data_IF_780567057004
#
_entry.id   IF_780567057004
#
_cell.length_a   1.000
_cell.length_b   1.000
_cell.length_c   1.000
_cell.angle_alpha   90.00
_cell.angle_beta   90.00
_cell.angle_gamma   90.00
#
_symmetry.space_group_name_H-M   'P 1'
#
loop_
_entity.id
_entity.type
_entity.pdbx_description
1 polymer ?
#
# COMPACT_ATOMS: atom_id res chain seq x y z
N UNK A 1 45.23 -11.92 45.50
CA UNK A 1 45.50 -11.79 43.31
C UNK A 1 44.81 -11.42 43.00
N UNK A 2 45.82 -9.66 42.61
CA UNK A 2 45.35 -8.78 41.76
C UNK A 2 44.95 -9.32 40.00
N UNK A 3 43.60 -9.75 39.96
CA UNK A 3 43.20 -9.92 38.68
C UNK A 3 43.15 -8.50 37.90
N UNK A 4 44.31 -8.39 37.11
CA UNK A 4 44.49 -7.42 36.11
C UNK A 4 43.67 -7.19 35.38
N UNK A 5 42.39 -6.60 35.24
CA UNK A 5 41.43 -6.61 34.14
C UNK A 5 42.02 -5.65 32.95
N UNK A 6 43.08 -6.22 32.20
CA UNK A 6 43.67 -5.62 31.10
C UNK A 6 42.28 -5.12 30.09
N UNK A 7 42.16 -3.96 30.09
CA UNK A 7 41.50 -2.85 29.05
C UNK A 7 42.05 -3.71 27.48
N UNK A 8 41.30 -4.13 26.90
CA UNK A 8 42.38 -4.61 25.62
C UNK A 8 41.68 -3.11 24.96
N UNK A 9 43.11 -2.21 24.82
CA UNK A 9 42.74 -1.16 24.06
C UNK A 9 43.42 -1.08 22.77
N UNK A 10 42.11 -1.46 21.25
CA UNK A 10 41.97 -1.37 20.16
C UNK A 10 41.94 0.14 19.71
N UNK A 11 43.17 0.23 18.86
CA UNK A 11 43.28 1.34 18.12
C UNK A 11 42.82 1.39 16.71
N UNK A 12 41.47 1.81 16.36
CA UNK A 12 40.56 2.54 15.62
C UNK A 12 40.57 3.74 14.79
N UNK A 13 40.61 3.22 13.43
CA UNK A 13 40.92 4.21 12.66
C UNK A 13 39.39 4.73 12.49
N UNK A 14 39.52 6.58 13.03
CA UNK A 14 38.32 7.09 13.06
C UNK A 14 37.64 6.87 11.95
N UNK A 15 37.96 7.90 11.11
CA UNK A 15 38.23 8.27 9.84
C UNK A 15 37.10 6.94 8.82
N UNK A 16 37.70 5.97 8.73
CA UNK A 16 37.87 4.42 8.30
C UNK A 16 36.27 4.08 8.53
N UNK A 17 35.94 4.06 10.47
CA UNK A 17 35.32 3.66 11.11
C UNK A 17 33.84 4.64 10.76
N UNK A 18 33.80 6.10 10.69
CA UNK A 18 33.09 6.91 10.39
C UNK A 18 32.30 6.31 8.93
N UNK A 19 33.09 6.25 7.86
CA UNK A 19 32.75 5.86 6.58
C UNK A 19 32.25 4.54 6.90
N UNK A 20 32.58 3.73 7.46
CA UNK A 20 31.73 2.46 7.10
C UNK A 20 30.56 2.65 7.99
N UNK A 21 30.40 3.28 9.54
CA UNK A 21 28.88 3.29 9.60
C UNK A 21 28.03 4.56 9.28
N UNK A 22 28.67 5.39 8.35
CA UNK A 22 28.01 6.05 7.49
C UNK A 22 27.38 5.43 6.83
N UNK A 23 27.79 4.42 5.59
CA UNK A 23 27.40 3.53 4.59
C UNK A 23 26.11 2.74 4.84
N UNK A 24 26.72 1.99 6.45
CA UNK A 24 25.88 0.87 7.21
C UNK A 24 24.72 1.74 7.44
N UNK A 25 24.22 3.10 7.75
CA UNK A 25 22.81 3.66 7.82
C UNK A 25 22.79 4.89 6.97
N UNK A 26 23.65 4.53 5.49
CA UNK A 26 23.01 5.04 4.05
C UNK A 26 22.09 3.93 4.01
N UNK A 27 22.49 3.17 3.99
CA UNK A 27 22.71 1.89 3.43
C UNK A 27 20.91 1.19 4.26
N UNK A 28 20.62 1.15 5.29
CA UNK A 28 19.58 0.91 6.11
C UNK A 28 18.73 1.93 5.72
N UNK A 29 18.79 3.06 5.32
CA UNK A 29 18.00 4.11 5.12
C UNK A 29 17.19 4.18 4.08
N UNK A 30 18.29 3.52 3.33
CA UNK A 30 18.06 3.57 1.55
C UNK A 30 16.68 2.36 1.58
N UNK A 31 17.42 1.21 1.73
CA UNK A 31 16.33 -0.04 1.65
C UNK A 31 15.45 -0.12 2.72
N UNK A 32 15.52 0.02 4.20
CA UNK A 32 14.70 -0.39 5.40
C UNK A 32 13.62 1.25 5.92
N UNK A 33 13.49 2.13 5.47
CA UNK A 33 13.11 3.28 5.64
C UNK A 33 12.36 4.42 4.37
N UNK A 34 13.09 4.86 3.74
CA UNK A 34 12.59 5.71 2.99
C UNK A 34 12.02 5.98 1.23
N UNK A 35 12.32 4.32 1.35
CA UNK A 35 11.81 4.16 -0.30
C UNK A 35 10.62 3.16 -0.11
N UNK A 36 9.97 3.05 -1.27
CA UNK A 36 8.70 1.85 -1.12
C UNK A 36 10.27 1.23 -2.13
N UNK A 37 8.96 -0.29 -2.08
CA UNK A 37 9.21 -1.17 -3.02
C UNK A 37 8.23 -1.35 -4.23
N UNK A 38 8.41 -1.38 -5.44
CA UNK A 38 8.12 -1.51 -6.29
C UNK A 38 6.67 -2.19 -6.52
N UNK A 39 6.34 -3.49 -6.22
CA UNK A 39 5.56 -4.50 -6.29
C UNK A 39 4.42 -3.68 -5.54
N UNK A 40 4.68 -3.54 -4.59
CA UNK A 40 3.81 -3.53 -3.39
C UNK A 40 3.24 -1.50 -3.04
N UNK A 41 4.51 -0.56 -3.55
CA UNK A 41 4.56 0.95 -3.13
C UNK A 41 4.53 1.37 -1.74
N UNK A 42 4.84 0.23 -1.22
CA UNK A 42 4.92 0.81 0.60
C UNK A 42 6.23 0.96 0.84
N UNK A 43 6.46 1.96 1.97
CA UNK A 43 7.64 1.79 3.11
C UNK A 43 7.40 0.52 3.92
N UNK A 44 8.56 0.27 4.65
CA UNK A 44 8.60 -0.98 5.52
C UNK A 44 7.36 -0.47 6.42
N UNK A 45 7.47 0.84 7.31
CA UNK A 45 6.34 1.26 8.15
C UNK A 45 4.95 1.58 7.89
N UNK A 46 4.94 1.57 6.72
CA UNK A 46 3.30 1.30 5.86
C UNK A 46 3.01 -0.51 5.56
N UNK A 47 3.40 -1.07 5.12
CA UNK A 47 3.27 -2.72 5.29
C UNK A 47 3.72 -3.03 6.72
N UNK A 48 4.02 -2.66 7.60
CA UNK A 48 3.95 -3.44 8.92
C UNK A 48 2.65 -2.73 9.26
N UNK A 49 2.33 -1.80 9.47
CA UNK A 49 0.50 -1.30 10.21
C UNK A 49 0.10 -2.07 9.16
N UNK A 50 -0.56 -1.72 7.98
CA UNK A 50 -1.16 -2.64 7.22
C UNK A 50 -1.21 -4.38 7.56
N UNK A 51 -0.11 -4.90 7.80
CA UNK A 51 -0.05 -6.48 8.00
C UNK A 51 -0.67 -6.28 9.73
N UNK A 52 0.12 -5.08 10.55
CA UNK A 52 -0.70 -5.56 12.24
C UNK A 52 -1.97 -5.12 11.74
N UNK A 53 -2.99 -4.51 11.27
CA UNK A 53 -4.26 -4.68 11.14
C UNK A 53 -4.98 -5.45 11.00
N UNK A 54 -4.41 -6.62 10.05
CA UNK A 54 -4.84 -7.43 9.51
C UNK A 54 -4.57 -8.53 10.43
N UNK A 55 -3.53 -8.51 11.27
CA UNK A 55 -3.24 -9.84 12.35
C UNK A 55 -4.55 -9.80 13.67
N UNK A 56 -4.54 -8.00 13.96
CA UNK A 56 -5.82 -7.90 14.50
C UNK A 56 -7.30 -7.78 14.16
N UNK A 57 -7.22 -8.64 12.82
CA UNK A 57 -8.65 -8.73 12.25
C UNK A 57 -9.23 -7.57 12.10
N UNK A 58 -9.03 -6.39 11.95
CA UNK A 58 -9.38 -5.02 11.82
C UNK A 58 -9.60 -4.54 10.32
N UNK A 59 -10.35 -5.19 9.74
CA UNK A 59 -11.25 -5.01 8.37
C UNK A 59 -12.61 -4.03 8.56
N UNK A 60 -12.78 -3.54 6.85
CA UNK A 60 -13.71 -2.47 6.60
C UNK A 60 -15.28 -3.18 7.28
N UNK A 61 -15.55 -4.34 7.90
CA UNK A 61 -16.85 -4.97 8.14
C UNK A 61 -16.72 -4.75 9.63
N UNK A 62 -15.68 -4.67 9.93
CA UNK A 62 -15.34 -4.37 11.80
C UNK A 62 -15.29 -3.29 12.45
N UNK A 63 -15.78 -2.93 13.68
CA UNK A 63 -15.73 -1.79 14.33
C UNK A 63 -14.54 -1.05 14.42
N UNK A 64 -14.40 0.36 14.16
CA UNK A 64 -12.96 0.90 14.31
C UNK A 64 -12.16 0.75 15.75
N UNK A 65 -10.55 0.42 15.60
CA UNK A 65 -9.71 0.60 16.84
C UNK A 65 -9.47 1.45 17.13
N UNK A 66 -9.07 1.90 18.21
CA UNK A 66 -7.98 3.06 18.88
C UNK A 66 -6.84 2.62 18.42
N UNK A 67 -6.40 3.92 17.90
CA UNK A 67 -5.00 4.45 16.99
C UNK A 67 -3.52 3.51 18.01
N UNK A 68 -3.94 3.99 19.11
CA UNK A 68 -3.28 4.05 19.97
C UNK A 68 -3.02 2.30 20.21
N UNK A 69 -3.88 1.15 19.94
CA UNK A 69 -3.83 0.08 19.70
C UNK A 69 -2.58 -0.60 18.15
N UNK A 70 -3.20 0.20 17.40
CA UNK A 70 -2.84 -0.20 16.02
C UNK A 70 -0.98 -0.05 16.04
N UNK A 71 -0.72 0.43 16.70
CA UNK A 71 0.71 1.87 16.80
C UNK A 71 1.18 0.70 18.25
N UNK A 72 0.87 0.43 19.22
CA UNK A 72 1.38 -0.33 19.93
C UNK A 72 1.54 -1.97 19.24
N UNK A 73 0.70 -2.40 18.76
CA UNK A 73 0.82 -3.55 18.16
C UNK A 73 2.07 -3.73 16.98
N UNK A 74 1.95 -2.70 16.44
CA UNK A 74 3.02 -2.38 15.01
C UNK A 74 4.40 -2.37 15.82
N UNK A 75 4.41 -1.53 16.53
CA UNK A 75 5.36 -0.92 17.37
C UNK A 75 6.32 -2.59 17.93
N UNK A 76 5.18 -3.23 18.65
CA UNK A 76 5.65 -4.55 19.75
C UNK A 76 6.09 -5.59 18.88
N UNK A 77 5.95 -5.66 17.45
CA UNK A 77 5.52 -6.75 16.84
C UNK A 77 6.85 -6.82 15.69
N UNK A 78 6.73 -5.48 15.37
CA UNK A 78 7.19 -5.32 14.07
C UNK A 78 8.36 -4.13 13.51
N UNK A 79 7.49 -3.20 14.08
CA UNK A 79 8.70 -1.74 13.92
C UNK A 79 9.38 -1.13 15.11
N UNK A 80 10.12 -1.86 15.78
CA UNK A 80 10.66 -1.08 16.64
C UNK A 80 11.67 0.35 16.55
N UNK A 81 10.69 1.32 16.50
CA UNK A 81 10.97 2.23 16.27
C UNK A 81 9.85 3.57 17.40
N UNK A 82 10.12 4.45 17.19
CA UNK A 82 9.34 5.56 18.16
C UNK A 82 7.78 5.33 17.29
N UNK A 83 6.80 5.50 18.57
CA UNK A 83 5.15 5.38 18.19
C UNK A 83 5.00 6.12 17.75
N UNK A 84 5.29 8.03 17.87
CA UNK A 84 5.41 8.93 16.81
C UNK A 84 5.17 8.70 15.33
N UNK A 85 6.25 8.10 15.56
CA UNK A 85 6.71 8.09 13.50
C UNK A 85 5.42 6.75 12.92
N UNK A 86 5.11 6.19 13.77
CA UNK A 86 4.47 4.78 13.34
C UNK A 86 2.75 5.55 13.24
N UNK A 87 2.91 6.48 14.36
CA UNK A 87 0.98 6.99 14.33
C UNK A 87 1.31 7.93 12.93
N UNK A 88 2.31 8.97 12.86
CA UNK A 88 2.48 9.70 11.40
C UNK A 88 2.03 8.66 10.21
N UNK A 89 2.32 7.96 10.29
CA UNK A 89 2.33 7.16 8.85
C UNK A 89 1.12 6.71 8.70
N UNK A 90 0.82 6.16 9.99
CA UNK A 90 -0.96 5.70 10.00
C UNK A 90 -1.81 6.57 9.78
N UNK A 91 -1.77 7.81 10.10
CA UNK A 91 -2.45 8.80 9.58
C UNK A 91 -2.48 9.65 8.47
N UNK A 92 -1.14 9.35 7.54
CA UNK A 92 -0.80 9.68 6.37
C UNK A 92 -1.40 8.41 5.26
N UNK A 93 -1.88 7.08 5.86
CA UNK A 93 -2.61 6.33 5.01
C UNK A 93 -3.93 6.68 5.31
N UNK A 94 -4.58 7.55 6.43
CA UNK A 94 -5.87 7.87 5.89
C UNK A 94 -6.73 9.17 5.67
N UNK A 95 -5.58 10.04 5.73
CA UNK A 95 -5.39 11.27 4.89
C UNK A 95 -5.93 11.33 3.34
N UNK A 96 -7.48 11.81 2.92
CA UNK A 96 -8.06 11.73 1.58
C UNK A 96 -6.96 12.91 0.86
N UNK A 97 -6.64 14.21 1.80
CA UNK A 97 -5.60 14.81 0.81
C UNK A 97 -4.08 14.55 0.43
N UNK A 98 -3.90 13.50 1.34
CA UNK A 98 -2.61 13.07 1.12
C UNK A 98 -2.36 11.73 -0.16
N UNK A 99 -3.21 10.66 0.56
CA UNK A 99 -3.55 9.86 -0.11
C UNK A 99 -4.88 9.83 -0.93
N UNK A 100 -4.01 9.39 -2.50
CA UNK A 100 -5.46 9.25 -3.68
C UNK A 100 -6.46 8.67 -3.48
N UNK A 101 -6.50 7.07 -2.87
CA UNK A 101 -6.98 5.90 -2.48
C UNK A 101 -6.38 5.30 -0.99
N UNK A 102 -7.10 6.36 -0.18
CA UNK A 102 -6.46 5.94 1.43
C UNK A 102 -6.38 4.28 1.87
N UNK A 103 -5.99 4.11 2.62
CA UNK A 103 -5.44 2.59 2.68
C UNK A 103 -5.83 1.89 3.82
N UNK A 104 -6.48 3.40 4.91
CA UNK A 104 -6.85 3.76 6.37
C UNK A 104 -8.07 4.26 6.39
N UNK A 105 -9.14 3.73 6.78
CA UNK A 105 -10.58 4.25 6.85
C UNK A 105 -10.05 4.86 8.68
N UNK A 106 -10.14 6.48 8.94
CA UNK A 106 -9.74 6.91 9.86
C UNK A 106 -11.05 7.52 10.99
N UNK A 107 -11.39 7.42 12.23
CA UNK A 107 -12.49 8.13 12.68
C UNK A 107 -11.78 8.95 13.89
N UNK A 108 -12.56 10.12 13.55
CA UNK A 108 -11.96 11.36 14.45
C UNK A 108 -11.21 12.65 13.85
N UNK A 109 -10.25 13.24 14.05
CA UNK A 109 -9.35 14.53 14.00
C UNK A 109 -7.79 14.01 13.21
N UNK A 110 -8.09 13.47 12.57
CA UNK A 110 -6.39 13.31 11.60
C UNK A 110 -6.10 14.40 10.45
N UNK A 111 -6.34 15.34 11.15
CA UNK A 111 -5.81 16.70 10.58
C UNK A 111 -6.54 17.14 9.13
N UNK A 112 -5.95 18.42 8.79
CA UNK A 112 -6.52 19.25 7.80
C UNK A 112 -5.56 19.43 6.78
N UNK A 113 -6.07 19.88 5.51
CA UNK A 113 -4.96 21.20 4.30
C UNK A 113 -4.61 22.26 5.19
N UNK A 114 -5.01 22.66 6.37
CA UNK A 114 -4.44 23.98 6.88
C UNK A 114 -2.83 23.05 7.68
N UNK A 115 -2.41 22.14 7.50
CA UNK A 115 -1.51 21.70 8.30
C UNK A 115 -1.45 21.68 9.81
N UNK A 116 -2.91 21.30 10.40
CA UNK A 116 -3.46 20.82 11.84
C UNK A 116 -2.47 19.29 11.68
N UNK A 117 -2.43 18.84 12.87
CA UNK A 117 -1.81 17.86 13.38
C UNK A 117 -3.04 16.87 13.31
N UNK A 118 -2.64 15.51 13.10
CA UNK A 118 -4.04 14.90 13.79
C UNK A 118 -4.01 14.84 15.42
N UNK A 119 -4.92 14.49 16.26
CA UNK A 119 -5.31 14.41 17.39
C UNK A 119 -4.46 13.50 17.86
N UNK A 120 -4.28 12.87 19.19
CA UNK A 120 -3.44 12.41 19.72
C UNK A 120 -4.27 10.80 19.85
N UNK A 121 -3.16 9.72 19.42
CA UNK A 121 -3.67 7.99 18.67
C UNK A 121 -4.74 7.61 20.00
N UNK A 122 -4.59 8.39 21.07
CA UNK A 122 -5.48 7.58 22.11
C UNK A 122 -7.32 8.35 21.56
N UNK A 123 -7.53 9.03 20.89
CA UNK A 123 -8.46 10.14 20.47
C UNK A 123 -9.01 9.25 19.24
N UNK A 124 -7.74 9.27 18.73
CA UNK A 124 -7.95 8.60 17.25
C UNK A 124 -8.89 7.04 16.80
N UNK A 125 -9.55 6.87 15.87
CA UNK A 125 -9.46 5.07 16.07
C UNK A 125 -10.05 5.06 14.25
N UNK A 126 -9.34 3.50 13.56
CA UNK A 126 -9.14 3.54 12.49
C UNK A 126 -9.19 1.85 12.16
N UNK A 127 -9.82 1.39 11.16
CA UNK A 127 -9.69 0.33 10.24
C UNK A 127 -9.00 0.49 9.03
N UNK A 128 -9.12 -0.54 8.77
CA UNK A 128 -8.50 -1.32 7.25
C UNK A 128 -10.11 -0.66 6.35
N UNK A 129 -9.23 0.47 5.23
CA UNK A 129 -10.43 0.33 4.15
C UNK A 129 -10.66 -0.43 3.17
N UNK A 130 -11.55 -0.16 1.90
CA UNK A 130 -12.14 -1.68 1.29
C UNK A 130 -10.99 -1.92 0.43
N UNK A 131 -10.15 -0.84 0.13
CA UNK A 131 -9.13 -0.95 -0.97
C UNK A 131 -7.99 -1.51 -0.93
N UNK A 132 -7.71 -1.59 1.10
CA UNK A 132 -6.75 -2.24 1.51
C UNK A 132 -6.65 -3.83 1.17
N UNK A 133 -8.02 -4.23 1.31
CA UNK A 133 -7.90 -5.87 1.40
C UNK A 133 -7.61 -6.63 -0.11
N UNK A 134 -7.52 -5.48 -1.20
CA UNK A 134 -6.96 -6.10 -2.13
C UNK A 134 -5.31 -6.12 -2.30
N UNK A 135 -4.73 -4.85 -1.27
CA UNK A 135 -3.11 -5.13 -1.20
C UNK A 135 -3.04 -6.55 -0.34
N UNK A 136 -3.78 -7.00 0.71
CA UNK A 136 -3.66 -7.89 1.63
C UNK A 136 -4.26 -9.35 1.06
N UNK A 137 -4.87 -9.48 0.19
CA UNK A 137 -5.92 -10.62 -0.58
C UNK A 137 -4.88 -12.17 -0.53
N UNK A 138 -5.40 -13.15 -0.55
CA UNK A 138 -4.92 -14.25 -0.52
C UNK A 138 -3.17 -14.22 0.10
N UNK A 139 -3.24 -13.01 1.42
CA UNK A 139 -1.83 -13.36 1.73
C UNK A 139 -1.43 -14.53 2.47
N UNK A 140 -2.35 -15.16 2.93
CA UNK A 140 -2.55 -16.43 3.51
C UNK A 140 -2.41 -17.95 2.50
N UNK A 141 -2.21 -17.61 1.61
CA UNK A 141 -1.78 -18.93 0.49
C UNK A 141 0.25 -19.00 -0.17
N UNK A 142 0.55 -18.37 0.54
CA UNK A 142 2.15 -18.47 0.54
C UNK A 142 2.29 -17.71 -1.23
N UNK A 143 1.46 -16.65 -0.70
CA UNK A 143 1.59 -15.61 -2.11
C UNK A 143 3.41 -14.86 -2.27
N UNK A 144 3.72 -14.67 -1.07
CA UNK A 144 4.83 -13.51 -1.13
C UNK A 144 5.69 -14.54 0.34
N UNK A 145 7.03 -13.97 0.07
CA UNK A 145 7.79 -14.74 1.56
C UNK A 145 7.95 -14.07 2.36
N UNK A 146 7.74 -14.60 3.74
CA UNK A 146 8.07 -14.20 5.14
C UNK A 146 9.67 -14.18 5.52
N UNK A 147 9.89 -13.04 6.48
CA UNK A 147 11.06 -12.73 7.50
C UNK A 147 10.69 -12.77 8.68
N UNK A 148 11.85 -13.60 9.26
CA UNK A 148 11.19 -12.86 10.56
C UNK A 148 11.45 -11.66 11.47
N UNK A 149 11.12 -11.25 12.14
CA UNK A 149 11.12 -9.89 12.85
C UNK A 149 12.09 -9.97 13.34
N UNK A 150 12.24 -8.12 14.19
CA UNK A 150 13.53 -7.99 14.42
C UNK A 150 13.96 -8.65 16.01
N UNK A 151 13.05 -9.44 16.69
CA UNK A 151 13.46 -10.44 17.63
C UNK A 151 13.17 -12.05 17.50
N UNK A 152 12.99 -11.79 16.20
CA UNK A 152 12.67 -13.86 15.85
C UNK A 152 11.38 -14.47 15.97
N UNK A 153 10.73 -13.18 17.21
CA UNK A 153 9.64 -13.95 17.78
C UNK A 153 8.19 -14.02 16.85
N UNK A 154 8.10 -13.36 15.46
CA UNK A 154 7.02 -13.16 14.90
C UNK A 154 7.74 -13.28 13.24
N UNK A 155 6.56 -13.16 12.41
CA UNK A 155 6.75 -13.26 11.02
C UNK A 155 6.21 -11.90 10.48
N UNK A 156 6.97 -11.40 9.55
CA UNK A 156 6.42 -10.43 8.46
C UNK A 156 6.60 -10.36 6.84
N UNK A 157 5.49 -10.27 6.23
CA UNK A 157 5.61 -10.14 5.11
C UNK A 157 6.59 -9.12 4.14
N UNK A 158 7.55 -9.86 3.48
CA UNK A 158 8.70 -8.81 2.47
C UNK A 158 7.89 -7.93 1.48
N UNK A 159 6.87 -8.19 1.12
CA UNK A 159 6.11 -7.17 0.71
C UNK A 159 4.54 -8.04 0.10
N UNK A 160 3.19 -7.09 0.01
CA UNK A 160 2.38 -7.40 -0.14
C UNK A 160 1.87 -8.32 -1.13
N UNK A 161 0.45 -8.50 -1.75
CA UNK A 161 0.44 -9.44 -3.25
C UNK A 161 -0.18 -8.17 -3.83
N UNK A 162 -0.67 -6.87 -3.36
CA UNK A 162 -0.85 -5.92 -3.92
C UNK A 162 -1.47 -6.28 -5.54
N UNK A 163 -3.15 -6.31 -5.14
CA UNK A 163 -3.94 -7.01 -6.40
C UNK A 163 -4.04 -5.85 -7.58
N UNK A 164 -3.53 -4.19 -7.03
CA UNK A 164 -3.41 -3.05 -7.95
C UNK A 164 -2.53 -2.34 -7.78
N UNK A 165 -1.85 -1.78 -8.55
CA UNK A 165 -0.48 -1.17 -8.91
C UNK A 165 -0.56 0.09 -7.91
N UNK A 166 -0.41 0.03 -6.30
CA UNK A 166 -0.64 0.81 -5.41
C UNK A 166 0.48 1.49 -5.59
N UNK A 167 2.09 1.89 -5.94
CA UNK A 167 2.78 2.49 -6.12
C UNK A 167 2.45 4.16 -6.91
N UNK A 168 2.22 3.80 -8.01
CA UNK A 168 1.54 4.39 -8.75
C UNK A 168 0.01 4.90 -8.80
N UNK A 169 -0.69 4.37 -7.88
CA UNK A 169 -2.23 4.79 -8.05
C UNK A 169 -2.18 5.93 -6.41
N UNK A 170 -1.29 5.23 -5.48
CA UNK A 170 -1.38 6.39 -4.19
C UNK A 170 0.16 7.78 -4.66
N UNK A 171 1.17 7.35 -5.30
CA UNK A 171 2.26 7.87 -5.19
C UNK A 171 3.23 7.46 -4.18
N UNK A 172 4.38 8.41 -3.52
CA UNK A 172 4.67 8.28 -2.42
C UNK A 172 5.97 9.60 -2.70
N UNK A 173 6.00 10.30 -1.39
CA UNK A 173 7.65 10.90 -1.22
C UNK A 173 8.16 10.56 -0.06
N UNK A 174 9.69 10.47 -0.31
CA UNK A 174 10.64 10.28 0.65
C UNK A 174 11.97 10.73 0.44
N UNK A 175 12.77 11.28 1.55
CA UNK A 175 14.29 11.35 1.83
C UNK A 175 14.86 10.78 2.41
N UNK A 176 15.79 9.96 1.33
CA UNK A 176 17.25 9.24 1.56
C UNK A 176 18.70 9.73 1.59
N UNK A 177 19.24 9.03 2.25
CA UNK A 177 20.80 9.25 2.23
C UNK A 177 21.01 9.32 0.73
N UNK A 178 21.50 10.59 -0.37
CA UNK A 178 22.01 10.67 -1.10
C UNK A 178 20.90 10.64 -2.15
N UNK A 179 19.73 10.60 -2.17
CA UNK A 179 18.51 10.23 -2.82
C UNK A 179 16.87 10.56 -2.74
N UNK A 180 16.37 10.96 -3.53
CA UNK A 180 15.11 11.18 -2.85
C UNK A 180 13.67 10.64 -3.86
N UNK A 181 13.00 10.08 -3.64
CA UNK A 181 11.58 9.59 -4.56
C UNK A 181 10.28 10.31 -4.32
N UNK A 182 10.08 10.92 -5.08
CA UNK A 182 8.85 11.91 -5.03
C UNK A 182 7.65 11.07 -6.55
N UNK A 183 7.25 10.43 -6.44
CA UNK A 183 6.14 9.71 -7.35
C UNK A 183 4.65 9.91 -7.22
N UNK A 184 4.25 10.89 -8.14
CA UNK A 184 2.82 11.51 -8.19
C UNK A 184 1.62 10.01 -8.34
N UNK A 185 0.93 10.43 -7.42
CA UNK A 185 -0.45 9.67 -7.79
C UNK A 185 -1.36 9.66 -9.02
N UNK A 186 -1.71 8.72 -9.46
CA UNK A 186 -2.70 8.01 -10.40
C UNK A 186 -3.97 7.69 -10.75
N UNK A 187 -5.20 8.04 -11.49
CA UNK A 187 -6.17 7.58 -11.73
C UNK A 187 -6.11 6.24 -11.91
N UNK A 188 -6.84 5.54 -11.08
CA UNK A 188 -6.68 3.40 -10.66
C UNK A 188 -7.33 2.82 -12.08
N UNK A 189 -7.88 3.33 -12.71
CA UNK A 189 -8.87 3.11 -14.01
C UNK A 189 -7.84 3.11 -14.99
N UNK A 190 -7.15 4.48 -15.25
CA UNK A 190 -6.36 4.70 -16.41
C UNK A 190 -4.47 3.42 -16.49
N UNK A 191 -4.18 3.66 -14.98
CA UNK A 191 -3.18 2.54 -14.70
C UNK A 191 -3.08 0.99 -14.87
N UNK A 192 -4.42 0.55 -14.41
CA UNK A 192 -5.35 -0.91 -14.87
C UNK A 192 -4.99 -0.98 -15.96
N UNK A 193 -6.01 -0.01 -16.82
CA UNK A 193 -6.06 -0.22 -18.54
C UNK A 193 -4.69 0.22 -19.12
N UNK A 194 -3.43 0.41 -18.68
CA UNK A 194 -2.14 0.40 -19.17
C UNK A 194 -1.67 -1.36 -18.56
N UNK A 195 -1.79 -1.83 -17.32
CA UNK A 195 -1.79 -3.31 -17.41
C UNK A 195 -2.03 -3.87 -18.39
N UNK A 196 -3.54 -3.95 -18.37
CA UNK A 196 -4.33 -4.39 -19.24
C UNK A 196 -3.81 -4.68 -20.38
N UNK A 197 -3.73 -3.62 -21.34
CA UNK A 197 -3.43 -3.25 -22.25
C UNK A 197 -1.46 -3.81 -22.58
N UNK A 198 -1.11 -3.92 -21.31
CA UNK A 198 0.11 -4.49 -22.12
C UNK A 198 0.04 -5.88 -21.68
N UNK A 199 -0.50 -6.98 -20.61
CA UNK A 199 -1.27 -8.28 -21.04
C UNK A 199 -1.66 -8.76 -22.47
N UNK A 200 -2.52 -7.96 -22.64
CA UNK A 200 -3.39 -8.52 -23.85
C UNK A 200 -1.98 -8.22 -25.29
N UNK A 201 -1.79 -7.41 -25.11
CA UNK A 201 -0.48 -7.06 -26.28
C UNK A 201 0.99 -8.30 -26.00
N UNK A 202 0.97 -8.25 -24.86
CA UNK A 202 1.73 -9.91 -24.29
C UNK A 202 0.94 -11.25 -24.93
N UNK A 203 -0.29 -11.35 -24.84
CA UNK A 203 -1.20 -13.27 -24.89
C UNK A 203 -1.24 -12.89 -26.25
N UNK A 204 -1.83 -11.87 -26.60
CA UNK A 204 -2.49 -11.79 -28.21
C UNK A 204 -1.78 -11.82 -29.06
N UNK A 205 -0.52 -10.94 -29.25
CA UNK A 205 0.12 -10.03 -30.01
C UNK A 205 1.74 -10.31 -30.30
N UNK A 206 2.42 -11.19 -28.93
CA UNK A 206 3.38 -11.74 -28.45
C UNK A 206 4.32 -10.80 -28.15
N UNK A 207 4.19 -9.40 -28.41
CA UNK A 207 5.02 -8.53 -28.10
C UNK A 207 5.22 -7.31 -26.71
N UNK A 208 5.98 -6.96 -27.07
CA UNK A 208 5.70 -5.99 -25.45
C UNK A 208 5.28 -4.49 -26.06
N UNK A 209 4.60 -4.00 -25.22
CA UNK A 209 3.86 -2.34 -25.14
C UNK A 209 4.55 -1.74 -24.83
N UNK A 210 4.41 -0.54 -26.12
CA UNK A 210 5.52 0.90 -26.62
C UNK A 210 5.68 1.51 -25.02
N UNK A 211 6.17 2.55 -25.09
CA UNK A 211 5.73 3.45 -24.01
C UNK A 211 4.47 4.65 -24.38
N UNK A 212 4.22 4.57 -26.14
CA UNK A 212 3.31 5.79 -26.47
C UNK A 212 2.05 5.18 -26.21
N UNK A 213 2.10 3.49 -26.37
CA UNK A 213 0.67 3.23 -26.15
C UNK A 213 0.25 3.23 -24.36
N UNK A 214 1.20 3.35 -23.54
CA UNK A 214 0.49 3.52 -22.24
C UNK A 214 0.46 5.06 -22.30
N UNK A 215 0.94 5.82 -22.52
CA UNK A 215 0.92 7.64 -22.55
C UNK A 215 -0.61 7.99 -23.10
N UNK A 216 -1.09 7.04 -24.02
CA UNK A 216 -2.63 7.17 -24.67
C UNK A 216 -3.44 7.07 -23.87
N UNK A 217 -3.34 5.70 -22.68
CA UNK A 217 -3.76 5.58 -21.63
C UNK A 217 -3.75 6.02 -20.14
N UNK A 218 -2.48 6.08 -19.76
CA UNK A 218 -2.73 7.30 -18.43
C UNK A 218 -1.93 8.73 -19.19
N UNK A 219 -2.93 9.63 -18.68
CA UNK A 219 -2.71 10.90 -19.55
C UNK A 219 -2.18 12.13 -18.59
N UNK A 220 -2.39 11.58 -17.35
CA UNK A 220 -1.30 12.09 -16.17
C UNK A 220 -1.49 12.20 -14.95
N UNK A 221 -0.56 12.74 -13.82
CA UNK A 221 -0.81 12.74 -12.45
C UNK A 221 -2.82 12.52 -11.99
N UNK A 222 -2.87 11.87 -11.24
CA UNK A 222 -4.29 12.56 -10.66
C UNK A 222 -3.82 12.75 -9.02
N UNK A 223 -4.14 13.97 -8.61
CA UNK A 223 -4.10 14.86 -7.08
C UNK A 223 -4.88 14.56 -6.72
N UNK A 224 -5.28 14.02 -4.97
CA UNK A 224 -5.78 14.24 -4.51
C UNK A 224 -6.47 15.16 -3.97
N UNK A 225 -6.21 16.00 -4.08
CA UNK A 225 -6.15 17.81 -3.93
C UNK A 225 -6.54 18.52 -5.19
N UNK A 226 -6.85 17.83 -6.25
CA UNK A 226 -7.25 18.23 -7.21
C UNK A 226 -6.17 19.50 -8.46
N UNK A 227 -6.38 20.29 -9.11
CA UNK A 227 -5.58 21.62 -9.90
C UNK A 227 -5.48 21.05 -11.07
N UNK A 228 -4.87 22.33 -11.93
CA UNK A 228 -4.50 22.38 -13.27
C UNK A 228 -3.05 21.67 -13.62
N UNK A 229 -2.85 20.85 -14.48
CA UNK A 229 -1.48 21.05 -14.89
C UNK A 229 -0.92 21.65 -15.86
N UNK A 230 -0.11 22.27 -15.76
CA UNK A 230 0.36 23.20 -17.13
C UNK A 230 1.34 22.49 -17.92
N UNK A 231 0.77 22.35 -19.13
CA UNK A 231 1.52 21.99 -20.50
C UNK A 231 1.64 20.47 -20.19
N UNK A 232 1.97 19.41 -21.67
CA UNK A 232 2.22 17.83 -21.17
C UNK A 232 3.27 17.76 -21.35
N UNK A 233 4.98 18.64 -21.98
CA UNK A 233 5.77 17.90 -21.86
C UNK A 233 6.23 17.64 -20.67
N UNK A 234 6.06 18.30 -19.68
CA UNK A 234 7.14 17.73 -18.45
C UNK A 234 6.47 16.42 -17.63
N UNK A 235 5.01 15.88 -18.01
CA UNK A 235 4.17 14.75 -18.22
C UNK A 235 4.84 13.43 -18.94
N UNK A 236 5.43 14.49 -20.46
CA UNK A 236 6.07 12.55 -21.33
C UNK A 236 6.87 12.49 -21.08
N UNK A 237 8.12 13.71 -20.45
CA UNK A 237 9.20 13.50 -20.20
C UNK A 237 9.43 12.66 -18.60
N UNK A 238 8.58 12.88 -17.32
CA UNK A 238 8.77 12.07 -16.16
C UNK A 238 8.04 10.62 -16.81
N UNK A 239 7.20 10.41 -17.70
CA UNK A 239 7.32 8.77 -17.69
C UNK A 239 7.99 8.65 -18.77
N UNK A 240 8.69 8.75 -19.49
CA UNK A 240 9.78 8.09 -20.38
C UNK A 240 11.08 8.49 -19.67
N UNK A 241 11.69 8.90 -18.33
CA UNK A 241 12.82 8.87 -17.56
C UNK A 241 12.51 8.94 -16.44
N UNK A 242 11.46 8.86 -16.00
CA UNK A 242 11.76 9.29 -14.40
C UNK A 242 11.49 10.41 -13.31
N UNK A 243 12.08 10.82 -14.41
CA UNK A 243 12.34 12.52 -14.15
C UNK A 243 12.14 13.85 -14.72
N UNK A 244 11.31 14.73 -13.76
CA UNK A 244 10.60 15.86 -14.70
C UNK A 244 9.91 16.81 -14.05
N UNK A 245 9.95 17.54 -14.10
CA UNK A 245 9.01 18.75 -13.45
C UNK A 245 7.86 19.12 -14.13
N UNK A 246 6.74 19.16 -13.34
CA UNK A 246 5.13 19.03 -13.52
C UNK A 246 5.04 20.50 -12.64
N UNK A 247 4.31 21.74 -13.68
CA UNK A 247 3.57 22.76 -13.08
C UNK A 247 2.47 22.49 -12.41
N UNK A 248 1.38 22.90 -11.42
CA UNK A 248 0.45 22.48 -11.17
C UNK A 248 -0.23 24.06 -10.58
N UNK A 249 -1.32 24.19 -11.21
CA UNK A 249 -1.97 25.25 -10.91
C UNK A 249 -3.21 25.19 -9.92
N UNK A 250 -3.37 26.08 -8.75
CA UNK A 250 -4.82 26.14 -8.24
C UNK A 250 -6.03 26.34 -9.68
N UNK A 251 -7.10 25.69 -9.29
CA UNK A 251 -8.11 25.85 -9.29
C UNK A 251 -8.93 26.97 -9.37
N UNK A 252 -9.48 28.26 -9.97
CA UNK A 252 -9.79 29.75 -9.71
C UNK A 252 -10.50 29.46 -10.49
N UNK A 253 -11.83 30.65 -9.92
CA UNK A 253 -13.13 31.03 -10.39
C UNK A 253 -12.95 33.21 -10.61
N UNK A 254 -12.71 33.57 -11.19
CA UNK A 254 -13.82 35.38 -11.15
C UNK A 254 -15.31 35.04 -10.92
N UNK A 255 -15.48 35.85 -9.85
CA UNK A 255 -17.08 35.96 -9.43
C UNK A 255 -17.08 37.64 -9.38
N UNK A 256 -17.93 38.31 -10.37
CA UNK A 256 -18.71 39.53 -9.63
C UNK A 256 -19.50 39.74 -8.60
N UNK A 257 -19.21 40.61 -8.07
CA UNK A 257 -19.82 41.20 -6.53
C UNK A 257 -20.86 41.94 -7.21
N UNK A 258 -21.78 42.60 -5.89
CA UNK A 258 -23.33 43.54 -6.29
C UNK A 258 -22.76 44.16 -6.22
N UNK A 259 -21.63 44.48 -6.00
CA UNK A 259 -21.28 46.37 -5.72
C UNK A 259 -19.96 46.32 -7.10
N UNK A 260 -20.34 45.84 -8.11
CA UNK A 260 -19.32 46.14 -9.09
C UNK A 260 -18.01 45.75 -8.63
N UNK A 261 -17.45 45.36 -7.66
CA UNK A 261 -16.28 44.51 -7.62
C UNK A 261 -15.94 43.12 -8.11
N UNK A 262 -14.69 42.45 -8.44
CA UNK A 262 -14.65 40.65 -8.69
C UNK A 262 -13.89 40.64 -7.44
N UNK A 263 -14.74 38.97 -7.08
CA UNK A 263 -13.24 38.54 -6.22
C UNK A 263 -12.78 37.22 -7.02
N UNK A 264 -11.93 36.80 -6.59
CA UNK A 264 -11.08 35.50 -7.33
C UNK A 264 -11.30 34.34 -5.72
N UNK A 265 -12.18 33.48 -6.47
CA UNK A 265 -12.15 32.02 -5.60
C UNK A 265 -11.56 31.05 -5.89
N UNK A 266 -10.53 30.53 -5.05
CA UNK A 266 -9.74 29.26 -5.61
C UNK A 266 -10.87 27.87 -4.38
N UNK A 267 -10.88 27.27 -5.16
CA UNK A 267 -11.59 25.68 -4.79
C UNK A 267 -10.93 24.74 -4.60
N UNK A 268 -9.34 24.67 -5.27
CA UNK A 268 -8.59 23.59 -5.20
C UNK A 268 -6.98 24.25 -5.43
N UNK A 269 -6.44 23.47 -4.95
CA UNK A 269 -4.47 23.61 -4.59
C UNK A 269 -3.85 22.55 -5.08
N UNK A 270 -2.90 23.04 -5.52
CA UNK A 270 -1.76 22.16 -6.06
C UNK A 270 -1.09 21.36 -4.59
N UNK A 271 -1.35 19.91 -5.19
CA UNK A 271 -0.73 18.92 -4.12
C UNK A 271 0.26 19.52 -3.26
N UNK A 272 0.36 18.74 -1.99
CA UNK A 272 0.94 19.02 -1.06
C UNK A 272 1.74 20.94 -0.94
N UNK A 273 0.20 21.55 -0.93
CA UNK A 273 0.49 22.98 -0.27
C UNK A 273 -0.25 22.91 0.86
N UNK A 274 0.51 23.78 1.82
CA UNK A 274 -0.97 23.95 3.01
C UNK A 274 -1.23 25.34 2.80
N UNK A 275 -2.97 25.23 3.02
CA UNK A 275 -3.62 26.48 3.19
C UNK A 275 -3.69 27.80 3.56
N UNK A 276 -3.29 27.75 5.14
CA UNK A 276 -3.07 28.39 5.76
C UNK A 276 -2.11 29.40 5.76
N UNK A 277 -0.46 28.36 5.35
CA UNK A 277 0.39 29.14 4.80
C UNK A 277 0.44 30.37 3.88
N UNK A 278 -0.39 29.40 2.60
CA UNK A 278 -0.78 30.07 1.50
C UNK A 278 -1.25 31.99 1.81
N UNK A 279 -2.17 31.51 2.51
CA UNK A 279 -3.37 32.89 3.15
C UNK A 279 -2.34 33.61 3.37
N UNK A 280 -1.72 32.94 4.61
CA UNK A 280 -1.44 34.13 5.77
C UNK A 280 -0.03 34.62 4.17
N UNK A 281 0.66 33.95 3.02
CA UNK A 281 1.69 34.67 2.67
C UNK A 281 0.87 35.59 1.53
N UNK A 282 -0.09 35.51 0.85
CA UNK A 282 -1.14 36.30 0.07
C UNK A 282 -0.93 37.63 1.04
N UNK A 283 -1.76 37.54 2.07
CA UNK A 283 -1.59 38.81 2.71
C UNK A 283 -0.36 39.17 3.54
N UNK A 284 1.33 38.45 3.65
CA UNK A 284 1.98 39.26 3.43
C UNK A 284 2.21 39.86 2.58
N UNK A 285 2.23 39.76 1.24
CA UNK A 285 2.23 40.51 -0.16
C UNK A 285 1.35 41.31 -0.42
N UNK A 286 0.47 41.39 0.14
CA UNK A 286 -0.33 42.67 0.23
C UNK A 286 -0.36 44.14 1.66
N UNK A 287 0.74 43.81 2.27
CA UNK A 287 1.26 44.30 3.88
C UNK A 287 2.51 44.73 3.14
N UNK A 288 3.29 44.18 1.96
CA UNK A 288 4.68 44.83 1.48
C UNK A 288 4.19 45.76 0.55
N UNK A 289 2.71 45.25 0.23
CA UNK A 289 2.27 46.48 -1.32
C UNK A 289 3.60 45.82 -2.95
N UNK A 290 3.57 44.28 -2.48
CA UNK A 290 3.79 43.89 -3.99
C UNK A 290 2.89 43.07 -4.62
N UNK A 291 1.70 42.83 -4.19
CA UNK A 291 0.46 43.07 -4.85
C UNK A 291 -0.77 43.79 -4.14
N UNK A 292 -1.37 45.04 -5.74
CA UNK A 292 -1.83 46.06 -4.60
C UNK A 292 -3.66 46.05 -5.65
N UNK A 293 -4.34 46.25 -4.95
CA UNK A 293 -5.43 46.26 -5.16
C UNK A 293 -6.45 44.61 -5.24
N UNK A 294 -5.95 43.90 -3.34
CA UNK A 294 -6.57 42.73 -2.94
C UNK A 294 -7.29 44.06 -1.67
N UNK A 295 -8.85 43.62 -1.46
CA UNK A 295 -9.18 44.18 -0.86
C UNK A 295 -9.64 43.66 0.81
N UNK A 296 -9.53 42.27 0.57
CA UNK A 296 -9.92 41.40 1.87
C UNK A 296 -9.64 39.81 1.41
N UNK A 297 -8.79 39.30 1.87
CA UNK A 297 -8.88 37.60 2.00
C UNK A 297 -9.39 36.74 3.28
N UNK A 298 -10.51 35.89 2.94
CA UNK A 298 -11.00 35.00 3.77
C UNK A 298 -11.19 33.81 3.34
N UNK A 299 -10.88 32.72 4.51
CA UNK A 299 -11.18 31.49 4.49
C UNK A 299 -12.50 31.38 4.35
N UNK A 300 -13.17 30.53 3.53
CA UNK A 300 -14.75 30.33 3.53
C UNK A 300 -14.73 28.91 3.34
N UNK A 301 -14.09 28.32 3.67
CA UNK A 301 -14.02 26.68 3.09
C UNK A 301 -14.85 26.05 4.58
N UNK A 302 -15.79 25.26 4.08
CA UNK A 302 -16.42 24.25 4.99
C UNK A 302 -16.68 22.43 4.61
N UNK A 303 -17.64 22.01 5.14
CA UNK A 303 -18.19 20.23 4.79
C UNK A 303 -18.02 20.11 3.61
N UNK A 304 -18.64 21.40 2.88
CA UNK A 304 -19.24 21.41 0.84
C UNK A 304 -17.31 21.41 -0.05
N UNK A 305 -16.62 21.81 1.03
CA UNK A 305 -15.14 21.58 0.34
C UNK A 305 -14.40 23.45 0.29
N UNK A 306 -13.85 23.07 -0.10
CA UNK A 306 -12.23 24.05 -0.03
C UNK A 306 -12.76 25.36 -0.46
N UNK A 307 -12.96 26.81 -0.14
CA UNK A 307 -12.79 27.83 -0.69
C UNK A 307 -12.75 29.16 0.05
N UNK A 308 -11.00 29.87 -0.68
CA UNK A 308 -10.70 31.14 -0.05
C UNK A 308 -11.08 32.29 -1.51
N UNK A 309 -11.53 32.96 -0.55
CA UNK A 309 -12.43 34.33 -1.02
C UNK A 309 -11.39 35.25 -1.08
N UNK A 310 -11.02 35.91 -2.21
CA UNK A 310 -9.70 37.27 -2.66
C UNK A 310 -10.66 38.36 -3.43
N UNK A 311 -11.14 39.48 -2.48
CA UNK A 311 -11.88 40.44 -2.90
C UNK A 311 -10.89 41.49 -3.88
N UNK A 312 -10.87 41.80 -4.53
CA UNK A 312 -10.65 42.99 -5.44
C UNK A 312 -11.61 44.20 -5.26
N UNK A 313 -10.23 45.70 -5.46
CA UNK A 313 -11.04 46.96 -5.61
C UNK A 313 -11.41 46.59 -7.25
N UNK A 314 -12.43 47.56 -7.16
CA UNK A 314 -13.18 48.39 -8.69
C UNK A 314 -12.54 48.49 -9.54
N UNK A 315 -11.01 48.89 -9.32
CA UNK A 315 -10.21 49.80 -10.53
C UNK A 315 -9.40 48.44 -11.19
N UNK A 316 -8.90 47.40 -11.24
CA UNK A 316 -8.13 46.49 -10.86
C UNK A 316 -8.42 45.32 -12.06
N UNK A 317 -7.41 45.06 -12.64
CA UNK A 317 -7.69 43.70 -13.51
C UNK A 317 -7.93 42.44 -12.74
N UNK A 318 -8.84 41.60 -12.76
CA UNK A 318 -8.48 40.42 -12.11
C UNK A 318 -7.49 39.18 -12.65
N UNK A 319 -7.57 39.20 -13.75
CA UNK A 319 -6.49 38.46 -14.44
C UNK A 319 -5.17 38.99 -14.33
N UNK A 320 -4.55 40.38 -13.84
CA UNK A 320 -3.41 40.63 -13.67
C UNK A 320 -2.90 40.20 -12.04
N UNK A 321 -3.92 40.51 -11.45
CA UNK A 321 -3.80 39.91 -9.88
C UNK A 321 -3.88 38.56 -9.57
N UNK A 322 -4.34 37.65 -10.64
CA UNK A 322 -4.30 36.60 -10.56
C UNK A 322 -2.68 35.91 -11.12
N UNK A 323 -2.72 36.43 -11.95
CA UNK A 323 -1.09 35.82 -13.00
C UNK A 323 0.00 36.34 -11.60
N UNK A 324 -0.36 37.47 -10.89
CA UNK A 324 1.18 38.13 -9.69
C UNK A 324 0.53 37.20 -8.59
N UNK A 325 0.26 36.84 -8.01
CA UNK A 325 -0.32 35.79 -6.88
C UNK A 325 -0.15 34.60 -7.55
N UNK A 326 -0.22 33.64 -8.94
CA UNK A 326 0.56 33.10 -9.69
C UNK A 326 1.93 32.64 -9.37
N UNK A 327 2.56 33.91 -9.63
CA UNK A 327 4.12 34.37 -9.49
C UNK A 327 4.65 33.95 -8.51
N UNK A 328 3.79 34.88 -7.61
CA UNK A 328 4.69 35.17 -6.01
C UNK A 328 4.03 34.39 -4.90
N UNK A 329 3.10 33.08 -5.06
CA UNK A 329 2.59 32.71 -4.27
C UNK A 329 2.68 30.57 -4.69
N UNK A 330 2.47 29.99 -3.81
CA UNK A 330 1.78 28.26 -3.82
C UNK A 330 0.17 28.31 -4.66
N UNK A 331 -0.41 29.34 -5.11
CA UNK A 331 -1.11 28.79 -6.38
C UNK A 331 -1.10 28.39 -7.49
N UNK A 332 0.63 28.82 -7.68
CA UNK A 332 1.18 28.00 -8.78
C UNK A 332 2.65 27.45 -8.17
N UNK A 333 3.00 26.40 -8.13
CA UNK A 333 3.91 25.10 -7.75
C UNK A 333 4.34 24.06 -8.79
N UNK A 334 5.41 23.65 -8.69
CA UNK A 334 6.64 22.78 -9.16
C UNK A 334 6.08 21.46 -8.90
N UNK A 335 5.48 20.46 -9.06
CA UNK A 335 6.02 19.14 -8.53
C UNK A 335 7.09 18.44 -9.43
N UNK A 336 8.36 17.93 -8.36
CA UNK A 336 9.47 17.74 -9.11
C UNK A 336 9.26 15.75 -9.01
N UNK A 337 8.77 15.67 -10.62
CA UNK A 337 8.93 13.81 -10.35
C UNK A 337 10.27 13.03 -10.49
N UNK A 338 10.42 12.07 -9.14
CA UNK A 338 11.66 11.27 -9.26
C UNK A 338 10.75 10.11 -9.50
N UNK A 339 11.29 9.22 -9.75
CA UNK A 339 10.04 8.10 -9.65
C UNK A 339 11.45 6.67 -9.43
N UNK A 340 11.47 6.96 -8.38
CA UNK A 340 12.92 6.21 -7.85
C UNK A 340 12.19 5.07 -6.81
N UNK A 341 12.18 3.70 -6.66
CA UNK A 341 11.98 2.93 -6.13
C UNK A 341 12.79 1.50 -5.69
N UNK A 342 12.67 0.61 -4.89
CA UNK A 342 13.18 -0.18 -4.81
C UNK A 342 12.84 -1.63 -5.69
N UNK A 343 14.05 -1.85 -6.17
CA UNK A 343 13.62 -3.23 -7.02
C UNK A 343 15.18 -4.46 -6.50
N UNK A 344 14.47 -5.53 -6.19
CA UNK A 344 14.94 -6.51 -5.54
C UNK A 344 16.30 -6.02 -4.31
N UNK A 345 15.33 -5.00 -3.43
CA UNK A 345 16.36 -4.03 -3.10
C UNK A 345 17.42 -3.01 -2.98
N UNK A 346 17.78 -3.16 -4.38
CA UNK A 346 18.22 -1.83 -4.73
C UNK A 346 17.45 -0.39 -5.10
N UNK A 347 17.87 0.57 -5.04
CA UNK A 347 17.37 1.85 -5.56
C UNK A 347 17.46 1.84 -7.18
N UNK A 348 16.48 2.10 -7.90
CA UNK A 348 16.20 2.66 -9.40
C UNK A 348 15.45 3.80 -9.79
N UNK A 349 15.96 4.35 -10.60
CA UNK A 349 14.80 5.73 -11.22
C UNK A 349 14.48 4.49 -12.15
N UNK A 350 13.14 4.65 -12.02
CA UNK A 350 12.39 4.07 -13.07
C UNK A 350 11.55 4.44 -14.06
N UNK A 351 10.88 4.24 -15.39
CA UNK A 351 9.86 4.95 -16.27
C UNK A 351 8.58 4.01 -15.90
N UNK A 352 7.72 4.90 -16.79
CA UNK A 352 6.39 4.54 -16.66
C UNK A 352 6.26 3.15 -17.10
N UNK A 353 6.52 2.29 -17.85
CA UNK A 353 6.73 1.44 -18.63
C UNK A 353 7.11 0.23 -17.51
N UNK A 354 8.40 0.63 -17.13
CA UNK A 354 9.57 -0.13 -16.30
C UNK A 354 8.68 -0.35 -14.74
N UNK A 355 7.93 0.33 -13.92
CA UNK A 355 7.33 0.42 -12.93
C UNK A 355 5.94 -0.38 -13.09
N UNK A 356 5.25 -0.49 -14.27
CA UNK A 356 3.73 -1.51 -14.62
C UNK A 356 4.60 -2.47 -14.74
N UNK A 357 5.70 -3.23 -15.49
CA UNK A 357 6.23 -4.30 -16.01
C UNK A 357 6.91 -5.03 -14.57
N UNK A 358 7.78 -4.47 -13.67
CA UNK A 358 7.78 -4.91 -12.57
C UNK A 358 6.63 -4.79 -11.22
N UNK A 359 5.57 -4.31 -11.55
CA UNK A 359 4.13 -4.86 -11.25
C UNK A 359 3.63 -5.85 -11.42
N UNK A 360 3.52 -6.01 -12.88
CA UNK A 360 2.88 -7.36 -13.98
C UNK A 360 3.83 -8.45 -13.38
N UNK A 361 5.03 -8.76 -13.35
CA UNK A 361 5.75 -9.85 -12.81
C UNK A 361 5.28 -9.96 -11.51
N UNK A 362 5.74 -8.78 -10.43
CA UNK A 362 4.81 -9.57 -9.31
C UNK A 362 3.66 -9.94 -9.33
N UNK A 363 2.69 -9.65 -9.69
CA UNK A 363 1.52 -10.17 -10.06
C UNK A 363 0.91 -11.40 -10.37
N UNK A 364 2.24 -11.86 -11.55
CA UNK A 364 2.57 -13.45 -12.44
C UNK A 364 2.78 -13.95 -11.36
N UNK A 365 3.67 -13.54 -10.28
CA UNK A 365 4.26 -14.37 -9.54
C UNK A 365 3.52 -15.05 -8.15
N UNK A 366 2.59 -14.17 -7.87
CA UNK A 366 1.13 -13.58 -7.04
C UNK A 366 0.47 -14.97 -7.25
N UNK A 367 0.05 -14.73 -8.57
CA UNK A 367 -1.28 -15.83 -8.98
C UNK A 367 -0.46 -16.98 -9.43
N UNK A 368 0.77 -17.44 -9.54
CA UNK A 368 1.06 -18.94 -9.82
C UNK A 368 1.14 -19.88 -8.39
N UNK A 369 2.04 -18.65 -7.11
CA UNK A 369 2.04 -19.25 -6.08
C UNK A 369 0.66 -19.18 -5.07
N UNK A 370 -0.82 -17.91 -5.75
CA UNK A 370 -1.56 -18.81 -4.91
C UNK A 370 -2.54 -20.13 -6.06
N UNK A 371 -2.11 -20.46 -7.01
CA UNK A 371 -2.69 -21.34 -7.56
C UNK A 371 -2.48 -22.68 -7.32
N UNK A 372 -0.85 -22.61 -7.20
CA UNK A 372 -0.17 -23.85 -6.98
C UNK A 372 -0.87 -24.10 -5.29
N UNK A 373 -0.89 -23.49 -4.25
CA UNK A 373 -1.46 -23.76 -3.22
C UNK A 373 -2.68 -23.94 -3.13
N UNK A 374 -3.49 -23.28 -4.06
CA UNK A 374 -4.80 -24.07 -3.94
C UNK A 374 -4.93 -25.60 -4.55
N UNK A 375 -3.79 -25.69 -5.89
CA UNK A 375 -4.01 -26.78 -6.04
C UNK A 375 -3.50 -27.92 -5.11
N UNK A 376 -2.32 -27.79 -4.43
CA UNK A 376 -1.90 -28.70 -3.58
C UNK A 376 -2.54 -28.69 -2.58
N UNK A 377 -3.61 -27.77 -2.14
CA UNK A 377 -5.06 -28.20 -0.88
C UNK A 377 -5.87 -29.40 -1.40
N UNK A 378 -6.33 -28.68 -2.41
CA UNK A 378 -7.32 -29.68 -3.61
C UNK A 378 -6.66 -31.34 -3.67
N UNK A 379 -5.75 -31.27 -4.05
CA UNK A 379 -4.44 -32.90 -4.06
C UNK A 379 -4.51 -33.14 -3.08
N UNK A 380 -4.32 -32.90 -1.42
CA UNK A 380 -4.25 -33.01 -0.23
C UNK A 380 -5.84 -33.57 0.21
N UNK A 381 -6.56 -32.87 -0.11
CA UNK A 381 -7.95 -33.00 0.36
C UNK A 381 -8.87 -34.47 -0.89
N UNK A 382 -8.53 -34.41 -1.87
CA UNK A 382 -8.74 -35.53 -2.70
C UNK A 382 -8.22 -37.02 -2.50
N UNK A 383 -6.44 -36.92 -2.09
CA UNK A 383 -6.19 -37.85 -1.38
C UNK A 383 -6.54 -38.38 -0.05
N UNK A 384 -7.20 -37.40 0.71
CA UNK A 384 -8.03 -37.96 1.87
C UNK A 384 -9.50 -38.47 1.50
N UNK A 385 -9.95 -38.22 0.70
CA UNK A 385 -11.15 -38.64 0.22
C UNK A 385 -11.24 -39.65 -0.47
N UNK A 386 -10.34 -39.96 -1.08
CA UNK A 386 -10.04 -41.16 -2.05
C UNK A 386 -10.13 -42.55 -0.88
N UNK A 387 -8.74 -42.21 0.63
CA UNK A 387 -9.25 -43.24 1.18
C UNK A 387 -10.43 -43.54 1.89
N UNK A 388 -11.10 -42.40 2.19
CA UNK A 388 -12.25 -42.74 2.68
C UNK A 388 -13.37 -43.38 1.82
N UNK A 389 -13.27 -43.08 0.89
CA UNK A 389 -13.99 -44.04 -0.30
C UNK A 389 -14.16 -45.53 0.15
N UNK A 390 -12.31 -46.07 -0.32
CA UNK A 390 -11.78 -47.56 0.00
C UNK A 390 -12.95 -47.86 1.40
N UNK A 391 -12.52 -47.00 2.64
CA UNK A 391 -12.73 -47.28 3.79
C UNK A 391 -14.28 -47.65 3.76
N UNK A 392 -15.50 -46.42 2.76
CA UNK A 392 -16.69 -46.92 2.49
C UNK A 392 -16.62 -48.13 2.09
N UNK A 393 -16.15 -48.70 1.13
CA UNK A 393 -16.44 -49.69 0.13
C UNK A 393 -16.32 -51.40 0.99
N UNK A 394 -15.41 -50.93 1.71
CA UNK A 394 -14.85 -52.34 3.33
C UNK A 394 -15.71 -51.68 4.20
N UNK A 395 -16.29 -51.45 4.54
CA UNK A 395 -16.65 -51.04 5.62
C UNK A 395 -16.65 -51.68 6.74
N UNK A 396 -17.23 -52.55 6.88
CA UNK A 396 -17.29 -54.08 7.89
C UNK A 396 -16.15 -54.51 8.42
N UNK A 397 -15.53 -54.49 7.22
CA UNK A 397 -13.51 -54.64 7.24
C UNK A 397 -12.80 -54.11 8.42
N UNK A 398 -12.90 -52.69 7.75
CA UNK A 398 -12.71 -51.06 8.33
C UNK A 398 -12.76 -51.29 10.00
N UNK A 399 -14.09 -51.95 9.73
CA UNK A 399 -14.79 -51.42 11.82
C UNK A 399 -14.38 -53.10 12.67
N UNK A 400 -14.30 -54.22 11.74
CA UNK A 400 -13.50 -55.60 12.24
C UNK A 400 -12.10 -54.96 12.95
N UNK A 401 -10.90 -54.21 11.98
CA UNK A 401 -9.82 -54.22 12.32
C UNK A 401 -10.06 -52.44 13.31
N UNK A 402 -10.52 -51.99 13.26
CA UNK A 402 -10.89 -50.51 14.51
C UNK A 402 -10.85 -51.30 15.88
N UNK A 403 -12.33 -52.49 15.74
CA UNK A 403 -12.67 -52.83 17.00
C UNK A 403 -11.32 -54.16 17.33
N UNK A 404 -10.67 -54.43 16.73
CA UNK A 404 -9.90 -55.96 17.02
C UNK A 404 -7.81 -55.06 17.25
N UNK A 405 -8.51 -53.98 17.34
CA UNK A 405 -6.85 -53.26 17.87
C UNK A 405 -6.74 -52.59 18.98
N UNK A 406 -5.90 -52.93 19.69
CA UNK A 406 -5.33 -52.24 21.07
C UNK A 406 -5.70 -50.64 21.64
N UNK A 407 -4.96 -50.31 20.17
CA UNK A 407 -4.59 -48.68 20.41
C UNK A 407 -5.14 -48.58 19.21
N UNK A 408 -5.26 -46.89 18.74
CA UNK A 408 -5.41 -46.08 17.35
C UNK A 408 -4.39 -46.15 16.40
N UNK A 409 -2.81 -46.30 17.09
CA UNK A 409 -1.75 -46.87 16.08
C UNK A 409 -1.69 -47.86 15.74
N UNK A 410 -2.03 -49.29 15.93
CA UNK A 410 -2.23 -50.26 15.51
C UNK A 410 -3.31 -50.23 14.65
N UNK A 411 -4.34 -49.63 14.86
CA UNK A 411 -5.35 -49.66 14.09
C UNK A 411 -5.06 -48.85 12.87
N UNK A 412 -4.37 -48.22 12.58
CA UNK A 412 -3.60 -47.05 11.42
C UNK A 412 -3.16 -47.80 10.73
N UNK A 413 -1.97 -48.83 11.15
CA UNK A 413 -0.83 -49.72 11.02
C UNK A 413 -1.40 -51.24 10.35
N UNK A 414 -2.61 -51.58 10.56
CA UNK A 414 -3.33 -52.10 10.02
C UNK A 414 -4.12 -52.00 8.71
N UNK A 415 -5.06 -50.77 9.13
CA UNK A 415 -5.51 -50.38 8.09
C UNK A 415 -4.36 -49.84 6.78
N UNK A 416 -3.56 -49.51 6.70
CA UNK A 416 -2.48 -49.15 5.33
C UNK A 416 -1.88 -50.39 5.54
N UNK A 417 -1.83 -51.55 6.01
CA UNK A 417 -1.29 -52.76 5.32
C UNK A 417 -2.36 -53.34 4.60
N UNK A 418 -3.95 -53.26 5.00
CA UNK A 418 -4.64 -54.29 4.23
C UNK A 418 -5.00 -53.80 2.80
N UNK A 419 -5.28 -51.86 2.97
CA UNK A 419 -5.92 -51.35 1.92
C UNK A 419 -4.81 -50.47 0.97
N UNK A 420 -3.72 -50.91 1.71
CA UNK A 420 -2.34 -49.69 0.87
C UNK A 420 -2.66 -48.17 1.12
N UNK A 421 -3.17 -47.82 1.86
CA UNK A 421 -3.75 -46.63 2.24
C UNK A 421 -1.96 -45.95 2.77
N UNK A 422 -2.43 -44.38 2.81
CA UNK A 422 -1.54 -43.18 3.48
C UNK A 422 -1.57 -43.37 5.01
N UNK A 423 -0.91 -42.67 5.62
CA UNK A 423 -0.75 -42.36 7.33
C UNK A 423 -2.27 -41.50 7.59
N UNK A 424 -2.10 -40.61 6.13
CA UNK A 424 -3.18 -38.84 6.17
C UNK A 424 -4.65 -39.89 6.11
N UNK A 425 -4.67 -40.80 5.05
CA UNK A 425 -5.91 -41.28 4.87
C UNK A 425 -6.32 -42.49 6.50
N UNK A 426 -5.67 -43.27 6.62
CA UNK A 426 -5.57 -43.99 7.87
C UNK A 426 -5.92 -43.52 8.98
N UNK A 427 -5.42 -42.05 9.28
CA UNK A 427 -6.07 -40.82 10.28
C UNK A 427 -7.06 -40.54 9.89
N UNK A 428 -7.59 -39.90 8.37
CA UNK A 428 -8.95 -39.94 8.33
C UNK A 428 -9.76 -40.90 8.62
N UNK A 429 -9.54 -42.03 8.36
CA UNK A 429 -10.77 -43.59 8.71
C UNK A 429 -10.89 -43.27 9.90
N UNK A 430 -9.77 -43.65 11.31
CA UNK A 430 -9.77 -43.77 12.67
C UNK A 430 -10.66 -42.64 13.15
N UNK A 431 -10.68 -41.50 12.61
CA UNK A 431 -10.76 -40.34 12.91
C UNK A 431 -12.53 -40.00 12.77
N UNK A 432 -13.28 -40.79 11.71
CA UNK A 432 -14.15 -40.69 10.93
C UNK A 432 -15.82 -40.62 11.74
N UNK A 433 -16.40 -39.91 11.92
CA UNK A 433 -17.76 -40.15 12.35
C UNK A 433 -18.80 -40.90 12.12
N UNK A 434 -19.19 -41.54 13.17
CA UNK A 434 -20.17 -42.51 12.60
C UNK A 434 -21.24 -41.90 11.58
N UNK A 435 -22.14 -40.87 11.68
CA UNK A 435 -22.97 -40.00 10.83
C UNK A 435 -22.29 -40.17 9.31
N UNK A 436 -21.16 -40.26 9.30
CA UNK A 436 -20.40 -40.29 7.69
C UNK A 436 -20.16 -41.74 6.95
N UNK A 437 -20.87 -42.60 7.83
CA UNK A 437 -21.48 -43.88 7.22
C UNK A 437 -22.68 -44.42 6.49
N UNK A 438 -23.54 -42.74 6.69
CA UNK A 438 -24.58 -42.84 5.55
C UNK A 438 -24.62 -42.87 4.26
N UNK A 439 -25.68 -43.88 3.31
CA UNK A 439 -25.94 -43.40 2.09
C UNK A 439 -25.43 -41.77 1.51
N UNK A 440 -26.59 -40.81 2.15
CA UNK A 440 -26.39 -39.51 1.70
C UNK A 440 -25.16 -38.97 1.78
N UNK A 441 -23.66 -39.59 2.55
CA UNK A 441 -22.60 -39.04 2.48
C UNK A 441 -22.08 -39.53 2.05
N UNK A 442 -22.07 -40.64 1.52
CA UNK A 442 -21.27 -41.78 0.49
C UNK A 442 -21.27 -40.77 -0.93
N UNK A 443 -22.56 -40.57 -1.50
CA UNK A 443 -22.75 -39.89 -2.60
C UNK A 443 -22.05 -38.25 -2.56
N UNK A 444 -22.34 -37.80 -1.62
CA UNK A 444 -21.56 -35.91 -1.40
C UNK A 444 -20.16 -36.43 -1.59
N UNK A 445 -19.37 -37.16 -0.95
CA UNK A 445 -18.19 -37.62 -1.16
C UNK A 445 -17.35 -38.20 -2.25
N UNK A 446 -18.21 -38.84 -3.01
CA UNK A 446 -18.01 -38.99 -4.38
C UNK A 446 -18.03 -37.83 -5.40
N UNK A 447 -19.14 -37.16 -5.71
CA UNK A 447 -19.64 -35.76 -6.13
C UNK A 447 -18.46 -34.80 -6.12
N UNK A 448 -17.74 -34.73 -4.20
CA UNK A 448 -16.53 -33.83 -4.13
C UNK A 448 -15.06 -34.71 -4.59
N UNK A 449 -15.39 -35.46 -4.42
CA UNK A 449 -13.47 -36.49 -5.02
C UNK A 449 -13.62 -35.81 -6.76
N UNK A 450 -14.63 -36.18 -7.34
CA UNK A 450 -15.08 -36.03 -8.99
C UNK A 450 -14.59 -34.33 -9.12
N UNK A 451 -15.40 -33.27 -8.03
CA UNK A 451 -15.19 -32.32 -8.55
C UNK A 451 -13.83 -31.36 -8.04
N UNK A 452 -12.87 -32.01 -7.02
CA UNK A 452 -11.64 -31.66 -7.21
C UNK A 452 -10.02 -32.40 -7.96
N UNK A 453 -10.91 -33.56 -8.46
CA UNK A 453 -9.90 -34.39 -9.67
C UNK A 453 -10.36 -33.12 -10.84
N UNK A 454 -11.04 -32.69 -11.34
CA UNK A 454 -11.37 -31.50 -12.33
C UNK A 454 -10.63 -30.35 -12.59
#
# INVERSE_FOLDING_TARGET
MDEHIFDKVQEVDMQKTMENYYIDYAMSVIASRALPDVRDGLKPVQRRILYSMIELNNGPDKPHRKCARIVGDTMGKYHPHGDSSIYEALVKLAQDFNTRYPLVDGHGNFGSVDGDGAAAMRYTEARLSKISMEMTRDLNKDTVDFIPNFDETEKEPTVLPSRYPNLLCNGTSGIAVGMATNIPPHNLREVIGAVVKMIDNKVEEDRDTTIEEILDIVKGPDFPTGGTIIGKLGIEEAYRTGRAKIKVRAVTNIEPMNNGKNRIVVTELPYMVNKAKLIEKIAELVRDKKIDGITDLRDESDREGMRIAIELRRDVNPNIILNQLYKHTQLQDTFGVIMLALVDNQPKVLNLYDMLKYYLLHQEEVVTRRTKFDLNKAEERAHILEGLMIALDNIDRVISIIRGSANVQIAKESLIAEFALSEAQAQAIVDMRLRALTGLERSKRSELSNAYLR
#
